data_IF_359572848306
#
_entry.id   IF_359572848306
#
_cell.length_a   1.000
_cell.length_b   1.000
_cell.length_c   1.000
_cell.angle_alpha   90.00
_cell.angle_beta   90.00
_cell.angle_gamma   90.00
#
_symmetry.space_group_name_H-M   'P 1'
#
loop_
_entity.id
_entity.type
_entity.pdbx_description
1 polymer ?
#
# COMPACT_ATOMS: atom_id res chain seq x y z
N UNK A 1 -69.29 38.68 -0.16
CA UNK A 1 -68.57 38.82 -1.35
C UNK A 1 -67.26 38.32 -1.49
N UNK A 2 -67.13 37.39 -2.93
CA UNK A 2 -65.52 36.91 -2.73
C UNK A 2 -64.63 37.83 -3.55
N UNK A 3 -63.36 37.81 -2.63
CA UNK A 3 -62.34 38.54 -3.17
C UNK A 3 -61.53 37.66 -3.85
N UNK A 4 -61.42 38.30 -5.23
CA UNK A 4 -60.58 37.68 -7.08
C UNK A 4 -59.33 38.36 -6.69
N UNK A 5 -58.56 36.61 -6.42
CA UNK A 5 -57.25 37.23 -6.62
C UNK A 5 -56.27 36.70 -7.79
N UNK A 6 -55.88 37.75 -8.53
CA UNK A 6 -55.24 37.86 -9.74
C UNK A 6 -53.76 36.93 -9.70
N UNK A 7 -53.84 35.79 -10.79
CA UNK A 7 -52.65 35.46 -11.14
C UNK A 7 -51.86 36.25 -12.56
N UNK A 8 -50.65 36.48 -11.91
CA UNK A 8 -50.02 37.07 -12.88
C UNK A 8 -49.22 36.10 -13.47
N UNK A 9 -49.14 36.25 -15.11
CA UNK A 9 -48.25 35.10 -15.91
C UNK A 9 -46.58 35.95 -15.74
N UNK A 10 -45.91 34.50 -15.85
CA UNK A 10 -44.57 35.42 -16.23
C UNK A 10 -44.23 34.63 -17.68
N UNK A 11 -44.21 35.47 -18.31
CA UNK A 11 -43.92 34.79 -19.66
C UNK A 11 -42.08 34.59 -19.83
N UNK A 12 -42.23 33.03 -20.24
CA UNK A 12 -40.30 33.05 -20.19
C UNK A 12 -39.85 33.15 -21.71
N UNK A 13 -38.77 34.12 -21.44
CA UNK A 13 -38.39 34.44 -22.82
C UNK A 13 -37.35 33.35 -23.64
N UNK A 14 -37.70 32.67 -24.83
CA UNK A 14 -36.95 31.27 -25.08
C UNK A 14 -35.45 32.24 -25.78
N UNK A 15 -34.39 31.55 -25.39
CA UNK A 15 -33.17 32.12 -25.72
C UNK A 15 -32.87 31.22 -27.01
N UNK A 16 -32.87 31.94 -28.10
CA UNK A 16 -31.99 30.72 -29.65
C UNK A 16 -30.69 30.49 -29.26
N UNK A 17 -30.60 29.16 -29.75
CA UNK A 17 -29.46 28.96 -30.03
C UNK A 17 -28.95 28.51 -31.41
N UNK A 18 -28.21 29.43 -31.57
CA UNK A 18 -27.69 29.13 -33.11
C UNK A 18 -26.98 28.07 -33.07
N UNK A 19 -27.46 27.26 -34.16
CA UNK A 19 -26.52 25.72 -34.76
C UNK A 19 -25.96 26.86 -35.85
N UNK A 20 -24.19 25.71 -35.09
CA UNK A 20 -22.64 25.77 -36.33
C UNK A 20 -23.21 24.86 -37.19
N UNK A 21 -23.15 24.93 -38.40
CA UNK A 21 -22.91 23.39 -38.79
C UNK A 21 -21.55 22.68 -38.46
N UNK A 22 -21.39 21.28 -38.43
CA UNK A 22 -20.53 20.64 -38.76
C UNK A 22 -20.13 20.05 -40.09
N UNK A 23 -18.93 20.35 -40.43
CA UNK A 23 -18.34 20.24 -41.80
C UNK A 23 -17.97 18.38 -41.64
N UNK A 24 -18.37 17.48 -41.85
CA UNK A 24 -18.21 16.18 -42.12
C UNK A 24 -17.18 15.88 -42.93
N UNK A 25 -15.61 16.40 -43.39
CA UNK A 25 -14.98 15.19 -44.18
C UNK A 25 -14.50 14.27 -43.70
N UNK A 26 -15.31 13.38 -45.47
CA UNK A 26 -14.87 12.51 -45.35
C UNK A 26 -13.92 11.74 -45.89
N UNK A 27 -12.86 10.92 -45.20
CA UNK A 27 -11.65 10.64 -45.34
C UNK A 27 -12.21 9.06 -46.42
N UNK A 28 -11.57 9.13 -47.70
CA UNK A 28 -11.55 7.84 -48.54
C UNK A 28 -10.01 7.34 -48.11
N UNK A 29 -10.35 6.02 -47.06
CA UNK A 29 -9.13 5.23 -47.57
C UNK A 29 -8.83 4.48 -48.59
N UNK A 30 -8.18 4.69 -49.81
CA UNK A 30 -7.64 3.49 -50.53
C UNK A 30 -7.00 2.56 -50.20
N UNK A 31 -7.67 1.18 -50.07
CA UNK A 31 -6.87 0.32 -50.17
C UNK A 31 -6.04 -0.45 -51.01
N UNK A 32 -4.51 -0.03 -50.76
CA UNK A 32 -3.52 -0.98 -51.82
C UNK A 32 -3.40 -2.30 -51.61
N UNK A 33 -4.14 -3.57 -51.96
CA UNK A 33 -3.41 -4.65 -52.25
C UNK A 33 -2.47 -5.26 -52.81
N UNK A 34 -1.32 -5.33 -51.88
CA UNK A 34 0.25 -5.87 -52.66
C UNK A 34 -0.13 -7.42 -52.24
N UNK A 35 -0.16 -8.24 -53.41
CA UNK A 35 -0.16 -9.80 -52.90
C UNK A 35 1.16 -9.95 -53.14
N UNK A 36 2.08 -10.53 -52.02
CA UNK A 36 3.39 -11.12 -51.62
C UNK A 36 3.40 -12.73 -52.05
N UNK A 37 3.72 -13.34 -52.87
CA UNK A 37 4.09 -14.80 -53.47
C UNK A 37 4.58 -15.23 -52.87
N UNK A 38 4.32 -16.45 -51.98
CA UNK A 38 4.74 -17.70 -51.68
C UNK A 38 5.84 -18.61 -51.93
N UNK A 39 7.38 -18.07 -51.76
CA UNK A 39 8.15 -19.16 -53.02
C UNK A 39 8.55 -19.62 -51.56
N UNK A 40 7.99 -21.42 -51.77
CA UNK A 40 8.21 -22.70 -50.77
C UNK A 40 10.04 -22.65 -51.33
N UNK A 41 10.97 -23.18 -50.68
CA UNK A 41 11.95 -23.54 -50.96
C UNK A 41 12.29 -24.30 -49.91
N UNK A 42 12.42 -25.75 -49.87
CA UNK A 42 12.87 -27.27 -49.34
C UNK A 42 13.93 -27.38 -49.90
N UNK A 43 15.11 -27.68 -48.46
CA UNK A 43 16.37 -28.02 -48.54
C UNK A 43 16.80 -28.75 -47.09
N UNK A 44 16.36 -29.97 -47.64
CA UNK A 44 17.26 -31.29 -46.29
C UNK A 44 18.12 -31.10 -46.33
N UNK A 45 18.51 -30.91 -44.71
CA UNK A 45 20.18 -31.56 -45.24
C UNK A 45 20.31 -31.80 -43.18
N UNK A 46 20.54 -33.64 -43.57
CA UNK A 46 21.19 -34.10 -42.16
C UNK A 46 22.01 -33.62 -41.84
N UNK A 47 22.57 -33.84 -40.32
CA UNK A 47 23.64 -33.31 -39.61
C UNK A 47 23.49 -34.32 -38.83
N UNK A 48 24.07 -35.34 -38.41
CA UNK A 48 24.54 -35.98 -37.05
C UNK A 48 25.18 -35.08 -35.54
N UNK A 49 23.95 -35.98 -35.13
CA UNK A 49 24.29 -35.93 -33.40
C UNK A 49 25.04 -36.68 -32.38
N UNK A 50 26.41 -36.26 -32.63
CA UNK A 50 27.07 -37.31 -31.32
C UNK A 50 26.75 -36.69 -30.00
N UNK A 51 25.88 -37.50 -29.67
CA UNK A 51 25.73 -37.44 -27.80
C UNK A 51 26.68 -37.67 -26.98
N UNK A 52 27.62 -36.67 -26.42
CA UNK A 52 28.16 -37.17 -25.51
C UNK A 52 27.76 -37.19 -24.26
N UNK A 53 28.01 -37.88 -23.16
CA UNK A 53 27.34 -38.59 -21.81
C UNK A 53 28.60 -38.25 -21.07
N UNK A 54 28.24 -36.85 -20.23
CA UNK A 54 29.20 -36.42 -19.58
C UNK A 54 28.28 -37.37 -17.90
N UNK A 55 29.11 -37.79 -17.26
CA UNK A 55 28.92 -38.84 -16.13
C UNK A 55 29.39 -37.97 -14.67
N UNK A 56 28.64 -37.69 -14.12
CA UNK A 56 28.62 -36.79 -12.54
C UNK A 56 29.47 -37.72 -11.81
N UNK A 57 30.48 -37.25 -10.90
CA UNK A 57 31.32 -38.11 -9.85
C UNK A 57 30.40 -37.92 -8.66
N UNK A 58 29.81 -39.15 -8.18
CA UNK A 58 29.58 -39.75 -7.26
C UNK A 58 30.54 -39.56 -5.96
N UNK A 59 30.11 -38.72 -5.10
CA UNK A 59 30.68 -38.61 -3.50
C UNK A 59 30.29 -39.31 -2.37
N UNK A 60 30.80 -40.24 -1.98
CA UNK A 60 30.46 -40.66 -0.85
C UNK A 60 30.34 -39.75 0.39
N UNK A 61 29.19 -40.29 1.44
CA UNK A 61 29.22 -39.37 2.64
C UNK A 61 30.52 -40.28 3.67
N UNK A 62 31.53 -38.89 4.08
CA UNK A 62 31.96 -39.42 5.27
C UNK A 62 31.79 -38.54 6.61
N UNK A 63 31.28 -40.05 7.26
CA UNK A 63 30.73 -40.12 8.58
C UNK A 63 32.40 -39.30 9.87
N UNK A 64 31.65 -38.15 9.87
CA UNK A 64 32.69 -38.12 11.49
C UNK A 64 32.14 -37.87 12.87
N UNK A 65 32.25 -39.32 13.00
CA UNK A 65 31.80 -39.54 14.73
C UNK A 65 32.80 -38.19 15.74
N UNK A 66 32.46 -37.48 16.51
CA UNK A 66 32.95 -36.75 17.51
C UNK A 66 32.50 -36.46 18.64
N UNK A 67 32.24 -37.44 19.71
CA UNK A 67 31.31 -36.73 20.88
C UNK A 67 32.44 -35.90 21.58
N UNK A 68 31.77 -34.97 21.75
CA UNK A 68 32.36 -34.22 23.49
C UNK A 68 31.15 -33.28 23.94
N UNK A 69 30.76 -33.93 24.95
CA UNK A 69 29.97 -33.53 26.33
C UNK A 69 30.86 -32.58 27.42
N UNK A 70 30.43 -31.67 26.95
CA UNK A 70 31.52 -30.48 28.16
C UNK A 70 29.70 -29.34 28.56
N UNK A 71 29.32 -29.92 30.02
CA UNK A 71 28.54 -30.10 30.71
C UNK A 71 29.19 -27.86 31.26
N UNK A 72 28.42 -27.38 31.13
CA UNK A 72 29.28 -26.01 31.94
C UNK A 72 27.35 -25.52 32.62
N UNK A 73 27.47 -25.77 34.06
CA UNK A 73 26.69 -25.14 34.87
C UNK A 73 26.80 -23.52 35.06
N UNK A 74 26.27 -22.63 34.93
CA UNK A 74 25.83 -21.32 35.56
C UNK A 74 24.76 -21.28 36.27
N UNK A 75 24.76 -21.60 37.57
CA UNK A 75 24.49 -21.45 38.91
C UNK A 75 25.15 -20.39 39.01
N UNK A 76 24.61 -18.67 38.96
CA UNK A 76 25.30 -17.73 40.19
C UNK A 76 24.89 -16.70 39.44
N UNK A 77 23.56 -15.98 39.53
CA UNK A 77 23.44 -14.75 39.70
C UNK A 77 22.98 -14.19 40.73
N UNK A 78 23.09 -13.73 41.66
CA UNK A 78 23.09 -13.04 42.60
C UNK A 78 22.50 -11.74 42.49
N UNK A 79 21.25 -11.21 43.13
CA UNK A 79 21.24 -9.29 42.65
C UNK A 79 22.09 -8.81 44.00
N UNK A 80 22.85 -8.07 43.62
CA UNK A 80 23.56 -7.16 44.41
C UNK A 80 22.53 -6.26 45.10
N UNK A 81 21.75 -6.00 45.95
CA UNK A 81 20.87 -5.19 46.85
C UNK A 81 21.71 -3.94 46.98
N UNK A 82 21.52 -2.46 46.45
CA UNK A 82 21.87 -1.51 47.11
C UNK A 82 21.00 -1.06 47.97
N UNK A 83 20.92 -0.84 49.13
CA UNK A 83 20.49 -0.16 49.77
C UNK A 83 21.32 1.41 49.45
N UNK A 84 21.09 2.60 49.32
CA UNK A 84 21.28 3.90 49.25
C UNK A 84 20.07 4.66 49.78
N UNK A 85 20.11 4.98 51.28
CA UNK A 85 19.01 5.91 51.55
C UNK A 85 19.46 7.24 51.16
N UNK A 86 18.74 8.38 50.75
CA UNK A 86 19.44 9.75 50.44
C UNK A 86 18.46 10.59 51.28
N UNK A 87 19.52 11.15 52.13
CA UNK A 87 18.82 12.07 53.24
C UNK A 87 19.88 13.21 52.13
N UNK A 88 18.64 14.41 52.09
CA UNK A 88 18.68 15.25 51.65
C UNK A 88 17.91 15.97 51.39
N UNK A 89 16.80 16.64 52.49
CA UNK A 89 16.10 17.89 52.21
C UNK A 89 16.72 19.69 51.27
N UNK A 90 16.20 19.38 49.78
CA UNK A 90 16.15 20.84 49.36
C UNK A 90 15.56 20.37 48.02
N UNK A 91 14.44 20.43 47.68
CA UNK A 91 13.64 20.77 46.60
C UNK A 91 13.18 22.34 46.17
N UNK A 92 13.97 23.13 45.54
CA UNK A 92 12.83 24.14 45.44
C UNK A 92 11.73 24.19 45.07
N UNK A 93 10.76 24.94 46.01
CA UNK A 93 9.01 24.63 45.63
C UNK A 93 8.91 25.72 44.51
N UNK A 94 8.51 24.98 43.28
CA UNK A 94 8.32 25.42 41.61
C UNK A 94 7.04 25.26 42.06
N UNK A 95 6.25 26.57 42.98
CA UNK A 95 4.98 26.91 42.81
C UNK A 95 4.53 27.10 41.13
N UNK A 96 3.36 26.42 40.89
CA UNK A 96 2.65 26.58 40.09
C UNK A 96 2.90 26.92 38.09
N UNK A 97 3.82 25.99 37.93
CA UNK A 97 3.62 25.92 36.61
C UNK A 97 2.59 24.51 36.19
N UNK A 98 0.99 24.52 36.22
CA UNK A 98 0.15 23.58 36.03
C UNK A 98 0.56 23.68 34.16
N UNK A 99 1.38 22.32 34.43
CA UNK A 99 1.02 22.28 32.72
C UNK A 99 -0.08 21.69 32.67
N UNK A 100 -0.96 22.72 31.49
CA UNK A 100 -1.96 22.08 31.50
C UNK A 100 -1.86 21.04 29.94
N UNK A 101 -1.92 20.01 30.38
CA UNK A 101 -2.34 19.19 29.54
C UNK A 101 -3.31 19.11 28.62
N UNK A 102 -2.81 20.44 27.61
CA UNK A 102 -4.02 19.99 26.51
C UNK A 102 -4.50 18.67 26.34
N UNK A 103 -5.57 17.98 26.16
CA UNK A 103 -6.54 16.77 26.41
C UNK A 103 -6.29 16.94 24.92
N UNK A 104 -4.84 16.30 24.31
CA UNK A 104 -5.18 16.23 22.83
C UNK A 104 -5.58 15.14 22.20
N UNK A 105 -7.13 15.88 21.56
CA UNK A 105 -8.35 15.32 20.67
C UNK A 105 -7.49 14.19 19.76
N UNK A 106 -8.33 12.98 19.54
CA UNK A 106 -7.63 12.31 18.94
C UNK A 106 -8.91 12.00 17.58
N UNK A 107 -8.48 11.98 16.14
CA UNK A 107 -9.42 11.32 15.51
C UNK A 107 -10.01 9.97 15.79
N UNK A 108 -11.24 9.67 15.62
CA UNK A 108 -11.74 8.29 15.66
C UNK A 108 -12.20 8.02 14.18
N UNK A 109 -12.63 8.64 13.25
CA UNK A 109 -12.82 8.26 11.65
C UNK A 109 -11.37 7.81 10.91
N UNK A 110 -11.93 6.94 10.11
CA UNK A 110 -10.36 6.79 9.26
C UNK A 110 -9.86 7.60 8.33
N UNK A 111 -10.98 8.68 7.56
CA UNK A 111 -10.39 9.65 7.20
C UNK A 111 -12.09 10.89 7.25
N UNK A 112 -11.61 11.98 7.68
CA UNK A 112 -12.29 13.13 7.50
C UNK A 112 -12.35 14.04 5.88
N UNK A 113 -13.40 15.01 5.42
CA UNK A 113 -13.42 15.72 4.23
C UNK A 113 -14.36 16.78 4.16
N UNK A 114 -14.33 17.42 2.99
CA UNK A 114 -15.20 18.06 3.01
C UNK A 114 -16.58 17.90 2.62
N UNK A 115 -17.64 18.02 3.65
CA UNK A 115 -18.85 17.83 4.51
C UNK A 115 -18.91 16.82 5.43
N UNK A 116 -18.14 15.79 6.00
CA UNK A 116 -17.85 15.51 7.22
C UNK A 116 -18.12 16.41 8.07
N UNK A 117 -18.92 15.95 9.30
CA UNK A 117 -19.34 16.81 10.78
C UNK A 117 -18.94 15.64 11.94
N UNK A 118 -18.40 16.12 12.93
CA UNK A 118 -18.49 15.59 14.38
C UNK A 118 -17.18 15.66 14.93
N UNK A 119 -17.15 14.89 16.32
CA UNK A 119 -15.80 14.91 17.20
C UNK A 119 -14.17 14.90 16.01
N UNK A 120 -14.27 14.24 15.46
CA UNK A 120 -12.63 14.16 14.45
C UNK A 120 -12.58 15.55 13.90
N UNK A 121 -14.01 15.96 13.15
CA UNK A 121 -13.66 17.34 12.52
C UNK A 121 -13.34 18.44 13.44
N UNK A 122 -13.45 18.66 14.66
CA UNK A 122 -13.85 19.19 15.51
C UNK A 122 -12.08 19.48 16.43
N UNK A 123 -11.56 18.21 16.16
CA UNK A 123 -10.27 17.81 16.39
C UNK A 123 -9.25 18.42 15.71
N UNK A 124 -10.01 18.12 14.16
CA UNK A 124 -8.66 18.25 13.33
C UNK A 124 -8.96 20.00 12.89
N UNK A 125 -10.10 20.47 12.97
CA UNK A 125 -9.88 22.21 13.17
C UNK A 125 -8.82 22.90 13.68
N UNK A 126 -8.73 22.15 15.18
CA UNK A 126 -8.21 22.69 16.65
C UNK A 126 -6.28 22.41 15.86
N UNK A 127 -6.31 21.25 15.95
CA UNK A 127 -5.21 20.89 15.46
C UNK A 127 -4.54 21.55 14.21
N UNK A 128 -5.45 22.16 12.86
CA UNK A 128 -4.75 22.79 12.07
C UNK A 128 -4.92 24.35 12.32
N UNK A 129 -5.48 24.65 13.51
CA UNK A 129 -5.50 26.29 14.02
C UNK A 129 -4.15 26.32 14.65
N UNK A 130 -3.78 25.17 15.67
CA UNK A 130 -2.57 24.97 17.14
C UNK A 130 -1.34 25.29 15.87
N UNK A 131 -1.68 24.49 14.55
CA UNK A 131 -0.14 24.42 13.35
C UNK A 131 -0.56 25.53 12.35
N UNK A 132 -1.06 26.49 12.94
CA UNK A 132 -1.29 27.96 12.76
C UNK A 132 -1.87 27.88 10.59
N UNK A 133 -2.31 26.86 10.50
CA UNK A 133 -2.70 26.55 8.84
C UNK A 133 -4.36 26.91 8.31
N UNK A 134 -5.36 26.84 9.97
CA UNK A 134 -6.28 27.29 10.13
C UNK A 134 -6.70 28.18 10.91
N UNK A 135 -7.63 29.33 10.45
CA UNK A 135 -7.85 30.63 11.33
C UNK A 135 -9.50 30.71 11.40
N UNK A 136 -10.34 29.82 11.50
CA UNK A 136 -11.58 30.16 11.65
C UNK A 136 -12.12 29.47 13.07
N UNK A 137 -13.31 29.39 13.20
CA UNK A 137 -14.21 28.75 14.55
C UNK A 137 -14.02 27.17 14.37
N UNK A 138 -13.91 25.93 15.63
CA UNK A 138 -13.95 24.59 15.48
C UNK A 138 -15.09 24.73 15.54
N UNK A 139 -16.21 24.41 14.29
CA UNK A 139 -17.03 23.81 13.84
C UNK A 139 -18.08 22.68 13.96
N UNK A 140 -16.73 21.98 14.54
CA UNK A 140 -17.13 20.46 14.02
C UNK A 140 -17.59 20.02 12.51
N UNK A 141 -18.00 20.84 11.61
CA UNK A 141 -17.59 21.16 10.04
C UNK A 141 -16.74 21.39 9.30
N UNK A 142 -16.91 20.10 8.81
CA UNK A 142 -15.49 20.40 7.29
C UNK A 142 -16.18 20.94 6.39
N UNK A 143 -16.19 22.20 6.52
CA UNK A 143 -16.31 23.20 5.29
C UNK A 143 -15.00 23.62 4.27
N UNK A 144 -15.52 24.38 3.42
CA UNK A 144 -14.50 24.96 1.94
C UNK A 144 -12.95 25.73 3.04
N UNK A 145 -13.28 26.28 4.09
CA UNK A 145 -12.04 26.71 4.60
C UNK A 145 -10.96 25.70 5.41
N UNK A 146 -11.73 24.51 5.62
CA UNK A 146 -10.98 23.53 6.63
C UNK A 146 -10.58 22.64 5.41
N UNK A 147 -11.24 22.82 4.76
CA UNK A 147 -10.64 22.07 3.18
C UNK A 147 -9.03 22.74 2.53
N UNK A 148 -9.29 24.07 2.34
CA UNK A 148 -8.27 24.72 2.09
C UNK A 148 -6.70 25.01 3.00
N UNK A 149 -7.47 24.73 4.26
CA UNK A 149 -6.14 24.26 5.58
C UNK A 149 -6.05 23.44 5.91
N UNK A 150 -6.48 21.71 5.30
CA UNK A 150 -6.23 20.80 4.76
C UNK A 150 -5.21 20.41 3.83
N UNK A 151 -5.82 21.13 2.72
CA UNK A 151 -4.49 21.15 1.72
C UNK A 151 -3.06 21.64 1.68
N UNK A 152 -3.37 23.28 2.16
CA UNK A 152 -2.12 23.87 2.91
C UNK A 152 -1.04 23.06 3.83
N UNK A 153 -1.65 22.48 4.55
CA UNK A 153 -0.73 21.64 6.02
C UNK A 153 0.00 20.23 5.13
N UNK A 154 -1.00 19.78 3.99
CA UNK A 154 -0.66 18.71 3.52
C UNK A 154 0.48 18.75 2.40
N UNK A 155 0.19 20.13 1.72
CA UNK A 155 1.53 20.81 0.81
C UNK A 155 2.86 21.03 1.25
N UNK A 156 2.62 21.68 2.91
CA UNK A 156 3.57 22.21 3.59
C UNK A 156 4.79 20.64 4.16
N UNK A 157 3.30 19.65 4.59
CA UNK A 157 4.14 18.56 4.91
C UNK A 157 4.84 17.65 4.21
N UNK A 158 4.63 17.81 2.60
CA UNK A 158 5.01 17.26 1.74
C UNK A 158 3.98 15.80 1.46
N UNK A 159 2.94 16.10 2.09
CA UNK A 159 2.09 14.74 2.19
C UNK A 159 1.14 15.23 0.42
N UNK A 160 0.25 14.06 0.38
CA UNK A 160 -0.56 13.87 -1.36
C UNK A 160 -1.86 15.02 -0.65
N UNK A 161 -1.42 16.00 -1.32
CA UNK A 161 -2.86 16.95 -1.16
C UNK A 161 -3.96 16.72 -2.02
N UNK A 162 -4.88 16.35 -1.59
CA UNK A 162 -6.15 16.15 -1.62
C UNK A 162 -7.57 16.42 -0.94
N UNK A 163 -7.24 17.30 -0.02
CA UNK A 163 -8.13 17.67 0.88
C UNK A 163 -8.41 16.96 2.17
N UNK A 164 -7.98 15.62 2.19
CA UNK A 164 -8.72 14.63 2.26
C UNK A 164 -7.78 13.96 4.01
N UNK A 165 -7.84 14.08 4.81
CA UNK A 165 -7.68 14.07 6.09
C UNK A 165 -7.82 12.37 6.59
N UNK A 166 -6.96 11.88 6.39
CA UNK A 166 -6.52 10.58 6.47
C UNK A 166 -5.87 9.88 8.09
N UNK A 167 -5.29 9.05 8.04
CA UNK A 167 -4.43 8.75 9.27
C UNK A 167 -2.99 9.54 8.61
N UNK A 168 -2.25 9.52 7.66
CA UNK A 168 -1.26 9.85 7.83
C UNK A 168 -1.05 11.74 8.30
N UNK A 169 -2.10 12.38 7.70
CA UNK A 169 -2.39 13.64 7.46
C UNK A 169 -2.52 14.11 9.43
N UNK A 170 -3.48 12.59 9.76
CA UNK A 170 -3.62 13.08 11.25
C UNK A 170 -2.46 12.84 12.07
N UNK A 171 -1.60 11.43 11.68
CA UNK A 171 -0.41 11.53 12.48
C UNK A 171 0.18 12.79 12.09
N UNK A 172 0.73 13.65 11.45
CA UNK A 172 1.44 14.54 10.93
C UNK A 172 1.02 15.79 11.99
N UNK A 173 -0.28 15.41 12.12
CA UNK A 173 -0.78 16.58 12.93
C UNK A 173 -0.98 16.35 14.62
N UNK A 174 -0.42 15.21 15.19
CA UNK A 174 -0.58 14.41 16.11
C UNK A 174 -1.83 14.01 16.88
N UNK A 175 -2.82 14.05 16.06
CA UNK A 175 -4.27 13.83 16.26
C UNK A 175 -4.61 12.31 16.08
N UNK A 176 -3.56 11.81 15.19
CA UNK A 176 -4.00 10.32 15.01
C UNK A 176 -3.84 9.14 16.72
N UNK A 177 -4.50 8.12 16.79
CA UNK A 177 -4.05 7.29 17.67
C UNK A 177 -3.18 6.65 18.01
N UNK A 178 -2.29 6.43 18.47
CA UNK A 178 -0.79 5.64 18.97
C UNK A 178 -1.13 4.21 18.55
N UNK A 179 -1.21 4.47 17.20
CA UNK A 179 -0.95 2.85 16.79
C UNK A 179 0.45 2.32 16.55
N UNK A 180 0.96 1.50 17.82
CA UNK A 180 1.77 0.95 17.29
C UNK A 180 2.60 0.21 15.92
N UNK A 181 3.86 0.66 15.05
CA UNK A 181 4.14 0.64 14.06
C UNK A 181 4.65 -0.94 14.09
N UNK A 182 3.75 -2.23 13.53
CA UNK A 182 3.89 -3.42 13.41
C UNK A 182 5.38 -3.73 12.14
N UNK A 183 5.83 -2.69 11.39
CA UNK A 183 5.88 -2.05 10.36
C UNK A 183 7.81 -2.88 11.06
N UNK A 184 7.94 -4.47 10.50
CA UNK A 184 9.23 -5.27 10.67
C UNK A 184 10.37 -5.02 9.33
N UNK A 185 11.28 -3.96 8.96
CA UNK A 185 12.33 -4.17 7.97
C UNK A 185 13.29 -5.06 8.52
N UNK A 186 13.32 -6.40 7.21
CA UNK A 186 14.11 -6.98 7.37
C UNK A 186 15.39 -6.50 6.55
N UNK A 187 16.46 -7.13 6.78
CA UNK A 187 17.93 -6.84 6.03
C UNK A 187 18.03 -6.59 4.55
N UNK A 188 18.46 -5.92 3.81
CA UNK A 188 18.44 -5.40 2.52
C UNK A 188 18.99 -7.14 2.18
N UNK A 189 18.23 -7.82 0.71
CA UNK A 189 19.00 -8.92 0.67
C UNK A 189 20.44 -8.71 -0.13
N UNK A 190 21.80 -9.49 -0.21
CA UNK A 190 22.79 -9.56 -1.03
C UNK A 190 22.36 -9.62 -2.50
N UNK A 191 23.60 -8.82 -3.24
CA UNK A 191 22.95 -8.86 -4.82
C UNK A 191 23.20 -9.96 -5.48
N UNK A 192 21.97 -11.16 -6.36
CA UNK A 192 21.85 -11.81 -6.70
C UNK A 192 20.79 -12.84 -5.77
N UNK A 193 20.25 -12.24 -4.36
CA UNK A 193 19.49 -13.42 -4.12
C UNK A 193 18.22 -13.82 -4.32
N UNK A 194 17.99 -14.91 -4.82
CA UNK A 194 16.57 -15.34 -5.03
C UNK A 194 15.69 -16.45 -3.40
N UNK A 195 14.25 -16.15 -4.30
CA UNK A 195 13.47 -16.71 -3.24
C UNK A 195 13.48 -18.56 -3.30
N UNK A 196 12.63 -19.03 -2.70
CA UNK A 196 12.66 -20.49 -3.00
C UNK A 196 12.19 -20.91 -4.14
N UNK A 197 11.76 -20.20 -4.97
CA UNK A 197 10.70 -20.44 -6.55
C UNK A 197 11.87 -20.03 -7.82
N UNK A 198 13.13 -19.43 -6.79
CA UNK A 198 14.75 -18.54 -7.87
C UNK A 198 13.97 -17.23 -8.16
N UNK A 199 12.95 -16.62 -8.09
CA UNK A 199 13.12 -15.19 -8.33
C UNK A 199 13.22 -14.60 -7.30
N UNK A 200 14.80 -13.21 -8.45
CA UNK A 200 15.07 -12.05 -7.72
C UNK A 200 14.25 -11.50 -6.45
N UNK A 201 14.97 -11.61 -5.25
CA UNK A 201 14.32 -10.61 -4.06
C UNK A 201 14.86 -8.82 -4.99
N UNK A 202 13.66 -8.38 -4.21
CA UNK A 202 13.67 -6.98 -4.10
C UNK A 202 14.66 -6.19 -3.54
N UNK A 203 14.81 -4.80 -3.10
CA UNK A 203 15.40 -4.25 -1.37
C UNK A 203 15.09 -4.63 -0.60
N UNK A 204 13.26 -4.73 -0.45
CA UNK A 204 12.51 -5.01 0.74
C UNK A 204 11.98 -6.62 0.39
N UNK A 205 12.55 -7.09 0.08
CA UNK A 205 12.02 -8.63 0.41
C UNK A 205 13.21 -9.52 1.31
N UNK A 206 12.32 -10.56 1.95
CA UNK A 206 13.50 -11.77 2.36
C UNK A 206 12.35 -12.91 1.79
N UNK A 207 13.27 -14.30 1.92
CA UNK A 207 12.98 -15.81 1.59
C UNK A 207 13.20 -16.34 2.89
N UNK A 208 12.45 -17.93 2.77
CA UNK A 208 12.55 -19.10 4.16
C UNK A 208 12.90 -18.72 5.02
N UNK A 209 13.91 -19.18 5.92
CA UNK A 209 14.16 -18.68 7.43
C UNK A 209 14.55 -16.89 7.78
N UNK A 210 14.99 -16.52 6.26
CA UNK A 210 15.17 -14.98 7.08
C UNK A 210 13.55 -14.07 6.46
N UNK A 211 12.96 -14.96 6.60
CA UNK A 211 11.65 -13.73 6.77
C UNK A 211 11.22 -13.61 7.81
N UNK A 212 10.30 -12.98 8.36
CA UNK A 212 9.60 -12.40 9.50
C UNK A 212 8.40 -13.47 9.61
N UNK A 213 8.57 -13.86 10.75
CA UNK A 213 7.23 -15.23 10.88
C UNK A 213 6.12 -14.86 10.32
N UNK A 214 5.29 -15.80 9.67
CA UNK A 214 4.08 -15.64 9.80
C UNK A 214 2.98 -14.65 11.04
N UNK A 215 2.16 -13.90 10.68
CA UNK A 215 1.12 -13.57 11.62
C UNK A 215 0.30 -14.86 12.21
N UNK A 216 -0.02 -14.78 13.14
CA UNK A 216 -1.11 -15.89 14.19
C UNK A 216 -2.65 -15.65 12.86
N UNK A 217 -3.32 -16.62 13.10
CA UNK A 217 -4.73 -16.53 12.74
C UNK A 217 -4.22 -16.74 10.81
N UNK A 218 -3.16 -16.92 9.87
CA UNK A 218 -2.78 -16.05 8.94
C UNK A 218 -3.24 -17.64 8.20
N UNK A 219 -4.18 -18.42 8.48
CA UNK A 219 -4.51 -19.85 7.29
C UNK A 219 -3.46 -20.84 6.91
N UNK A 220 -4.07 -21.19 6.49
CA UNK A 220 -3.25 -22.96 5.77
C UNK A 220 -3.08 -23.03 4.35
N UNK A 221 -2.06 -23.82 3.84
CA UNK A 221 -1.97 -24.03 2.82
C UNK A 221 -0.91 -23.22 1.58
N UNK A 222 -1.30 -23.77 0.43
CA UNK A 222 -0.90 -21.84 -0.63
C UNK A 222 -1.76 -21.03 -0.29
N UNK A 223 -1.28 -19.94 -0.20
CA UNK A 223 -1.92 -18.65 -0.36
C UNK A 223 -1.15 -17.27 -0.44
N UNK A 224 -1.48 -16.51 -0.65
CA UNK A 224 -0.76 -14.72 0.35
C UNK A 224 -1.70 -14.17 1.76
N UNK A 225 -0.90 -13.69 2.27
CA UNK A 225 -1.03 -13.28 3.44
C UNK A 225 -0.64 -12.07 3.53
N UNK A 226 -1.72 -11.01 3.77
CA UNK A 226 -1.79 -9.53 3.98
C UNK A 226 -1.71 -9.20 5.37
N UNK A 227 -0.51 -8.61 6.18
CA UNK A 227 -0.53 -8.12 7.28
C UNK A 227 -0.57 -6.24 7.21
N UNK A 228 -2.19 -5.63 7.54
CA UNK A 228 -2.46 -4.42 7.19
C UNK A 228 -1.87 -4.03 8.37
N UNK A 229 -1.27 -3.81 9.65
CA UNK A 229 -0.52 -3.50 10.44
C UNK A 229 0.94 -3.81 9.96
N UNK A 230 1.22 -4.63 9.68
CA UNK A 230 2.87 -4.83 9.56
C UNK A 230 3.34 -3.93 7.91
N UNK A 231 2.17 -3.57 6.86
CA UNK A 231 2.40 -3.21 5.71
C UNK A 231 3.52 -4.36 4.73
N UNK A 232 2.61 -6.12 4.97
CA UNK A 232 3.75 -6.56 4.47
C UNK A 232 3.41 -7.83 4.04
N UNK A 233 3.25 -8.46 2.63
CA UNK A 233 3.04 -9.82 2.31
C UNK A 233 3.74 -11.00 2.42
N UNK A 234 2.85 -12.18 2.65
CA UNK A 234 3.72 -13.58 2.60
C UNK A 234 3.48 -14.45 1.57
N UNK A 235 4.17 -15.15 0.58
CA UNK A 235 3.53 -16.02 -0.34
C UNK A 235 3.88 -17.74 0.49
N UNK A 236 3.25 -17.74 0.90
CA UNK A 236 3.59 -19.15 1.74
C UNK A 236 2.62 -20.28 0.34
N UNK A 237 3.74 -21.64 0.71
CA UNK A 237 3.45 -22.70 -0.07
C UNK A 237 2.44 -23.75 0.73
N UNK A 238 1.80 -25.09 0.00
CA UNK A 238 1.31 -25.96 0.45
C UNK A 238 1.63 -26.45 1.35
N UNK A 239 3.01 -26.76 1.40
CA UNK A 239 3.92 -27.11 2.80
C UNK A 239 3.53 -26.36 3.82
N UNK A 240 3.46 -25.16 3.79
CA UNK A 240 3.25 -23.68 4.81
C UNK A 240 4.59 -22.87 4.74
N UNK A 241 5.71 -23.63 3.75
CA UNK A 241 6.88 -22.63 3.62
C UNK A 241 6.57 -21.29 3.24
N UNK A 242 7.10 -20.62 3.90
CA UNK A 242 7.28 -19.49 3.62
C UNK A 242 8.41 -19.01 2.09
N UNK A 243 7.77 -18.94 1.12
CA UNK A 243 8.65 -18.76 -0.09
C UNK A 243 9.06 -17.52 -0.11
N UNK A 244 8.20 -16.11 0.27
CA UNK A 244 8.87 -15.02 -0.14
C UNK A 244 7.81 -14.13 0.89
N UNK A 245 8.50 -13.60 1.62
CA UNK A 245 8.10 -11.87 1.92
C UNK A 245 8.79 -10.67 1.90
N UNK A 246 8.23 -9.86 1.42
CA UNK A 246 8.23 -8.29 1.26
C UNK A 246 7.39 -7.11 1.86
N UNK A 247 8.19 -5.67 1.96
CA UNK A 247 7.16 -5.06 2.43
C UNK A 247 6.18 -4.28 1.33
N UNK A 248 5.05 -3.86 1.91
CA UNK A 248 4.14 -3.21 0.27
C UNK A 248 3.79 -1.68 1.17
N UNK A 249 2.71 -0.80 0.01
CA UNK A 249 2.54 0.28 0.40
C UNK A 249 1.05 0.20 0.53
N UNK A 250 0.25 -0.41 1.39
CA UNK A 250 -1.52 -0.10 1.43
C UNK A 250 -1.75 0.82 1.73
N UNK A 251 -3.36 0.95 1.91
CA UNK A 251 -4.03 2.11 1.79
C UNK A 251 -4.23 2.70 2.95
N UNK A 252 -4.00 3.87 2.79
CA UNK A 252 -4.08 5.25 3.88
C UNK A 252 -5.34 5.23 4.59
N UNK A 253 -6.09 4.88 3.93
CA UNK A 253 -7.96 5.01 4.44
C UNK A 253 -8.09 3.74 5.28
N UNK A 254 -7.60 2.55 5.35
CA UNK A 254 -7.53 1.31 5.87
C UNK A 254 -9.06 0.33 5.39
N UNK A 255 -9.28 0.70 3.82
CA UNK A 255 -10.53 0.65 3.61
C UNK A 255 -10.05 -1.18 2.97
N UNK A 256 -9.19 -1.31 3.26
CA UNK A 256 -8.84 -3.01 2.74
C UNK A 256 -9.54 -4.02 4.07
N UNK A 257 -10.41 -4.61 3.57
CA UNK A 257 -11.22 -5.60 4.05
C UNK A 257 -10.58 -7.22 5.06
N UNK A 258 -10.66 -7.32 6.00
CA UNK A 258 -10.09 -7.93 7.04
C UNK A 258 -10.31 -9.08 6.49
N UNK A 259 -9.72 -10.70 6.65
CA UNK A 259 -10.84 -11.79 6.47
C UNK A 259 -10.10 -12.63 5.32
N UNK A 260 -10.57 -14.03 4.63
CA UNK A 260 -10.15 -14.88 3.94
C UNK A 260 -11.22 -14.19 2.48
N UNK A 261 -10.12 -13.53 1.30
CA UNK A 261 -10.54 -13.40 -0.28
C UNK A 261 -9.76 -14.74 -1.22
N UNK A 262 -9.96 -14.50 -2.53
CA UNK A 262 -9.62 -15.22 -3.37
C UNK A 262 -9.38 -14.09 -4.68
N UNK A 263 -8.37 -14.18 -5.40
CA UNK A 263 -7.68 -13.21 -6.40
C UNK A 263 -8.42 -14.20 -7.66
N UNK A 264 -9.42 -12.88 -8.16
CA UNK A 264 -11.11 -12.90 -8.51
C UNK A 264 -10.58 -12.34 -10.65
N UNK A 265 -9.67 -11.90 -10.73
CA UNK A 265 -9.16 -11.57 -12.03
C UNK A 265 -7.75 -10.71 -12.02
N UNK A 266 -7.05 -10.17 -12.94
CA UNK A 266 -5.74 -10.23 -12.96
C UNK A 266 -5.52 -9.42 -14.59
N UNK A 267 -4.74 -8.19 -14.41
CA UNK A 267 -4.38 -7.35 -15.50
C UNK A 267 -2.82 -7.08 -15.88
N UNK A 268 -2.01 -7.60 -16.74
CA UNK A 268 -0.31 -7.12 -17.21
C UNK A 268 -0.67 -5.16 -16.97
N UNK A 269 -1.47 -4.70 -17.53
CA UNK A 269 -1.76 -3.27 -17.25
C UNK A 269 -2.66 -2.87 -16.65
N UNK A 270 -3.48 -1.98 -16.02
CA UNK A 270 -4.39 -1.39 -15.15
C UNK A 270 -3.87 -0.12 -15.16
N UNK A 271 -5.20 0.84 -15.07
CA UNK A 271 -5.35 2.32 -14.70
C UNK A 271 -6.12 2.42 -13.88
N UNK A 272 -5.35 3.21 -12.76
CA UNK A 272 -6.35 3.82 -11.54
C UNK A 272 -7.48 4.39 -11.86
N UNK A 273 -8.51 4.08 -10.78
CA UNK A 273 -9.80 4.80 -10.70
C UNK A 273 -10.03 6.26 -11.37
N UNK A 274 -9.17 7.19 -10.95
CA UNK A 274 -9.14 8.50 -11.03
C UNK A 274 -8.41 8.47 -12.49
N UNK A 275 -7.59 7.38 -13.28
CA UNK A 275 -6.95 7.19 -14.79
C UNK A 275 -6.10 8.03 -14.27
N UNK A 276 -5.17 8.61 -13.78
CA UNK A 276 -4.06 9.23 -13.23
C UNK A 276 -2.89 8.51 -13.46
N UNK A 277 -3.01 7.40 -13.36
CA UNK A 277 -1.84 6.13 -12.70
C UNK A 277 -2.10 4.79 -13.87
N UNK A 278 -0.72 4.21 -14.37
CA UNK A 278 -0.42 3.19 -14.69
C UNK A 278 -0.72 2.30 -13.64
N UNK A 279 -1.17 0.94 -13.79
CA UNK A 279 -1.07 -0.16 -12.31
C UNK A 279 -0.64 -1.20 -13.23
N UNK A 280 0.61 -1.35 -13.07
CA UNK A 280 1.24 -2.41 -13.62
C UNK A 280 0.94 -3.48 -12.59
N UNK A 281 1.28 -5.32 -13.56
CA UNK A 281 0.61 -6.47 -12.93
C UNK A 281 0.02 -6.50 -11.76
N UNK A 282 -1.13 -6.01 -12.31
CA UNK A 282 -2.27 -5.43 -11.26
C UNK A 282 -3.17 -7.19 -11.04
N UNK A 283 -3.09 -7.88 -9.91
CA UNK A 283 -3.84 -8.97 -9.18
C UNK A 283 -5.12 -8.44 -8.18
N UNK A 284 -6.15 -8.64 -8.93
CA UNK A 284 -7.54 -8.09 -7.90
C UNK A 284 -7.88 -9.14 -6.79
N UNK A 285 -8.33 -8.89 -5.60
CA UNK A 285 -8.70 -9.61 -4.51
C UNK A 285 -9.97 -9.31 -4.15
N UNK A 286 -10.24 -7.81 -4.00
CA UNK A 286 -11.57 -7.13 -3.16
C UNK A 286 -11.98 -6.37 -4.11
N UNK A 287 -13.57 -6.77 -4.51
CA UNK A 287 -14.32 -5.91 -5.15
C UNK A 287 -14.77 -4.71 -4.40
N UNK A 288 -14.80 -3.46 -4.56
CA UNK A 288 -15.48 -2.35 -4.15
C UNK A 288 -16.60 -1.30 -5.03
N UNK A 289 -17.28 -0.71 -4.09
CA UNK A 289 -18.44 -0.13 -5.45
C UNK A 289 -17.50 1.49 -6.05
N UNK A 290 -16.42 1.38 -5.97
CA UNK A 290 -15.54 2.83 -6.94
C UNK A 290 -14.55 1.81 -7.56
N UNK A 291 -14.08 0.68 -7.65
CA UNK A 291 -13.44 -0.39 -8.41
C UNK A 291 -13.14 -1.48 -7.69
N UNK A 292 -11.73 -2.06 -7.60
CA UNK A 292 -11.01 -3.10 -7.01
C UNK A 292 -9.61 -2.28 -6.19
N UNK A 293 -9.81 -3.12 -5.09
CA UNK A 293 -8.35 -3.55 -4.39
C UNK A 293 -7.89 -4.57 -4.87
N UNK A 294 -6.42 -4.26 -5.08
CA UNK A 294 -5.39 -5.65 -5.23
C UNK A 294 -3.84 -5.53 -5.04
N UNK A 295 -3.10 -6.28 -5.69
CA UNK A 295 -1.65 -6.15 -5.40
C UNK A 295 -0.81 -5.60 -6.80
N UNK A 296 -0.38 -4.70 -7.22
CA UNK A 296 0.29 -3.89 -7.97
C UNK A 296 1.94 -3.56 -8.39
N UNK A 297 2.46 -3.48 -9.05
CA UNK A 297 3.75 -3.07 -8.87
C UNK A 297 3.83 -1.39 -8.45
N UNK A 298 4.54 -0.34 -8.32
CA UNK A 298 4.70 0.83 -8.21
C UNK A 298 3.71 1.40 -8.92
N UNK A 299 2.69 2.41 -9.19
CA UNK A 299 2.03 3.40 -9.89
C UNK A 299 3.26 3.93 -10.74
N UNK A 300 2.95 3.90 -11.74
CA UNK A 300 3.44 5.15 -12.83
C UNK A 300 2.63 6.28 -13.16
N UNK A 301 2.94 7.48 -13.31
CA UNK A 301 1.92 8.73 -13.58
C UNK A 301 1.95 8.42 -15.01
N UNK A 302 0.91 8.50 -15.65
CA UNK A 302 0.39 8.55 -17.04
C UNK A 302 1.04 9.48 -17.63
N UNK A 303 1.42 10.45 -17.34
CA UNK A 303 2.08 11.93 -17.94
C UNK A 303 2.85 12.00 -18.60
N UNK A 304 4.23 11.36 -17.40
CA UNK A 304 5.46 10.90 -17.74
C UNK A 304 6.30 9.42 -17.97
N UNK A 305 5.26 8.33 -17.06
CA UNK A 305 5.70 7.18 -17.06
C UNK A 305 6.58 7.35 -15.32
N UNK A 306 6.90 8.38 -14.83
CA UNK A 306 7.56 8.09 -13.39
C UNK A 306 7.06 6.85 -12.32
N UNK A 307 7.89 6.87 -11.67
CA UNK A 307 7.10 6.24 -10.07
C UNK A 307 6.29 7.08 -9.80
N UNK A 308 5.50 7.03 -8.54
CA UNK A 308 5.15 7.43 -7.64
C UNK A 308 5.29 7.13 -6.34
N UNK A 309 6.40 6.81 -5.88
CA UNK A 309 7.38 6.60 -4.84
C UNK A 309 8.23 5.36 -5.12
N UNK A 310 9.39 5.45 -4.38
CA UNK A 310 10.47 4.15 -4.62
C UNK A 310 10.24 3.24 -3.57
N UNK A 311 11.16 2.11 -4.00
CA UNK A 311 11.37 0.97 -3.12
C UNK A 311 11.44 1.40 -1.42
N UNK A 312 12.50 2.23 -1.23
CA UNK A 312 12.88 2.79 0.50
C UNK A 312 11.47 3.17 1.33
N UNK A 313 10.18 3.86 0.56
CA UNK A 313 9.16 4.05 1.31
C UNK A 313 7.90 2.79 1.14
N UNK A 314 8.67 1.90 0.53
CA UNK A 314 7.26 0.57 0.74
C UNK A 314 7.78 0.46 2.11
N UNK A 315 6.10 -0.23 3.06
CA UNK A 315 5.97 -0.45 4.44
C UNK A 315 5.32 0.63 4.92
N UNK A 316 5.09 2.28 4.20
CA UNK A 316 4.24 3.17 4.23
C UNK A 316 3.25 2.85 3.62
N UNK A 317 1.91 3.63 4.40
CA UNK A 317 0.09 3.28 3.69
C UNK A 317 0.15 4.75 2.98
N UNK A 318 0.38 4.50 1.64
CA UNK A 318 0.82 5.47 0.74
C UNK A 318 -0.68 5.46 -0.18
N UNK A 319 -1.51 4.54 -0.57
CA UNK A 319 -1.78 3.97 -1.64
C UNK A 319 -3.55 4.49 -1.11
N UNK A 320 -4.53 4.46 -2.10
CA UNK A 320 -6.22 4.86 -2.06
C UNK A 320 -6.93 2.95 -1.71
N UNK A 321 -6.10 2.34 -1.86
CA UNK A 321 -6.70 0.95 -1.59
C UNK A 321 -5.73 -0.22 -1.94
N UNK A 322 -5.03 -0.22 -2.80
CA UNK A 322 -4.17 -1.47 -3.44
C UNK A 322 -3.12 -1.78 -2.66
N UNK A 323 -2.31 -2.27 -2.80
CA UNK A 323 -0.78 -2.81 -2.09
C UNK A 323 -0.07 -2.87 -3.34
N UNK A 324 0.55 -1.36 -3.23
CA UNK A 324 2.02 -1.19 -4.12
C UNK A 324 2.83 -1.73 -3.77
N UNK A 325 3.95 -2.46 -4.52
CA UNK A 325 4.64 -3.18 -3.78
C UNK A 325 6.04 -3.26 -5.30
N UNK A 326 7.03 -3.58 -4.76
CA UNK A 326 8.54 -3.65 -5.91
C UNK A 326 8.28 -4.05 -7.12
N UNK A 327 8.89 -3.42 -8.10
CA UNK A 327 8.61 -4.21 -9.14
C UNK A 327 8.87 -5.69 -9.50
N UNK A 328 10.33 -5.91 -8.66
CA UNK A 328 10.87 -7.74 -8.40
C UNK A 328 9.48 -8.51 -7.83
N UNK A 329 9.05 -7.96 -7.38
CA UNK A 329 8.04 -8.45 -6.09
C UNK A 329 6.11 -8.62 -6.88
N UNK A 330 6.08 -7.57 -7.46
CA UNK A 330 5.01 -7.28 -8.81
C UNK A 330 5.16 -9.02 -9.55
N UNK A 331 6.00 -8.97 -10.23
CA UNK A 331 6.69 -10.34 -11.27
C UNK A 331 6.85 -11.85 -10.68
N UNK A 332 7.02 -11.41 -9.62
CA UNK A 332 6.97 -13.04 -8.51
C UNK A 332 5.50 -13.30 -8.50
N UNK A 333 4.38 -12.17 -7.56
CA UNK A 333 3.40 -12.56 -7.40
C UNK A 333 2.36 -12.66 -8.24
N UNK A 334 2.64 -12.16 -9.72
CA UNK A 334 2.02 -11.91 -10.50
C UNK A 334 2.07 -13.69 -11.09
N UNK A 335 3.49 -14.56 -11.00
CA UNK A 335 3.15 -15.78 -11.37
C UNK A 335 2.45 -16.64 -10.31
N UNK A 336 2.87 -15.81 -8.98
CA UNK A 336 2.25 -17.17 -7.66
C UNK A 336 1.38 -17.09 -7.65
N UNK A 337 0.38 -15.96 -8.24
CA UNK A 337 -0.86 -15.52 -7.86
C UNK A 337 -1.86 -15.46 -9.31
N UNK A 338 -2.22 -17.21 -8.94
CA UNK A 338 -3.51 -16.94 -10.05
C UNK A 338 -5.41 -17.14 -9.53
N UNK A 339 -6.13 -17.04 -10.67
CA UNK A 339 -7.12 -16.60 -10.56
C UNK A 339 -7.50 -17.77 -9.48
N UNK A 340 -8.45 -17.72 -8.56
CA UNK A 340 -8.68 -18.93 -7.23
C UNK A 340 -7.72 -18.96 -5.83
N UNK A 341 -6.33 -17.60 -6.34
CA UNK A 341 -5.36 -17.81 -5.44
C UNK A 341 -5.87 -17.30 -4.14
N UNK A 342 -5.77 -18.15 -2.99
CA UNK A 342 -6.74 -17.14 -1.57
C UNK A 342 -5.61 -16.32 -1.28
N UNK A 343 -6.22 -15.26 -1.06
CA UNK A 343 -5.54 -14.09 0.16
C UNK A 343 -6.17 -13.90 1.69
N UNK A 344 -5.49 -14.02 2.46
CA UNK A 344 -5.76 -14.14 3.72
C UNK A 344 -5.04 -12.46 4.33
N UNK A 345 -6.37 -11.72 4.95
CA UNK A 345 -5.94 -10.21 5.20
C UNK A 345 -6.17 -9.70 6.62
N UNK A 346 -5.28 -9.61 7.61
CA UNK A 346 -5.06 -9.31 8.86
C UNK A 346 -4.65 -7.65 9.18
#
# INVERSE_FOLDING_TARGET
>A
MPVRSRCRSVTSRAVRADRLPIVIAAVVATAVCGAIALTSSDDSSAANTTSAAVTAPTAAPTTVEGAMAVGTDISGYTPVGSTLAPDSTDVPDLDGAELTVTDSCLMTETSVRLGSSGPSVSCLQQALLDAGYYSGAVTGSFDQATFVAAEAMQEDRNLFVDGIVGRESAISLGIWPDEESFVVRTPKPPAGAVDLMGYPLSSVASAGSDAPPLPPDSGSGRRLVYYRGGQRVWAVGDDGQIIRSWLVSGSKYSNELPGTHEVYSRSEMSTAWNGKAYLPKMVRWLKTDIGAIGFHAIPLHRSDNTPYQTEAELGQRLSGGCQRQANRDAAFLWDFAQVGTTVVVI
#
